data_IF_442532149733
#
_entry.id   IF_442532149733
#
_cell.length_a   1.000
_cell.length_b   1.000
_cell.length_c   1.000
_cell.angle_alpha   90.00
_cell.angle_beta   90.00
_cell.angle_gamma   90.00
#
_symmetry.space_group_name_H-M   'P 1'
#
loop_
_entity.id
_entity.type
_entity.pdbx_description
1 polymer ?
#
# COMPACT_ATOMS: atom_id res chain seq x y z
N UNK A 1 -9.04 -8.84 -1.12
CA UNK A 1 -7.50 -8.44 -2.04
C UNK A 1 -7.89 -8.51 -3.16
N UNK A 2 -8.14 -7.30 -4.58
CA UNK A 2 -8.70 -6.83 -5.44
C UNK A 2 -7.42 -7.02 -6.52
N UNK A 3 -7.27 -7.37 -7.45
CA UNK A 3 -5.88 -6.83 -8.55
C UNK A 3 -7.24 -7.11 -9.89
N UNK A 4 -6.15 -5.77 -10.05
CA UNK A 4 -6.78 -5.16 -11.73
C UNK A 4 -5.30 -5.69 -12.24
N UNK A 5 -5.88 -6.29 -13.65
CA UNK A 5 -4.42 -6.74 -14.65
C UNK A 5 -4.73 -5.75 -15.89
N UNK A 6 -3.81 -5.44 -16.44
CA UNK A 6 -3.99 -4.45 -17.61
C UNK A 6 -4.61 -3.21 -17.47
N UNK A 7 -3.52 -2.53 -16.66
CA UNK A 7 -3.38 -1.30 -16.40
C UNK A 7 -3.33 -0.17 -17.37
N UNK A 8 -4.35 0.82 -17.81
CA UNK A 8 -4.16 1.93 -18.70
C UNK A 8 -3.44 3.39 -18.17
N UNK A 9 -2.90 4.19 -19.06
CA UNK A 9 -3.01 5.58 -18.12
C UNK A 9 -3.96 6.29 -17.98
N UNK A 10 -5.54 6.00 -18.50
CA UNK A 10 -7.14 6.41 -18.00
C UNK A 10 -7.24 5.83 -16.84
N UNK A 11 -7.01 4.43 -17.09
CA UNK A 11 -7.18 3.88 -15.42
C UNK A 11 -6.61 4.10 -14.40
N UNK A 12 -5.48 4.17 -14.38
CA UNK A 12 -4.46 4.76 -13.43
C UNK A 12 -5.22 6.25 -12.97
N UNK A 13 -5.51 7.22 -13.74
CA UNK A 13 -6.11 8.14 -13.12
C UNK A 13 -7.14 8.23 -12.93
N UNK A 14 -8.28 7.25 -13.30
CA UNK A 14 -9.66 6.96 -12.63
C UNK A 14 -9.26 6.31 -10.96
N UNK A 15 -8.17 5.36 -11.19
CA UNK A 15 -8.13 4.94 -9.69
C UNK A 15 -7.32 5.85 -8.42
N UNK A 16 -6.94 6.63 -8.71
CA UNK A 16 -6.45 7.85 -8.01
C UNK A 16 -7.11 8.78 -8.20
N UNK A 17 -8.30 8.91 -8.69
CA UNK A 17 -9.27 10.23 -8.44
C UNK A 17 -9.89 9.09 -7.15
N UNK A 18 -10.58 8.01 -7.51
CA UNK A 18 -11.59 7.12 -6.55
C UNK A 18 -11.11 6.87 -5.08
N UNK A 19 -9.85 6.24 -5.30
CA UNK A 19 -8.91 5.70 -3.81
C UNK A 19 -8.14 6.53 -3.41
N UNK A 20 -7.38 7.41 -4.37
CA UNK A 20 -6.13 7.86 -3.68
C UNK A 20 -6.39 8.54 -2.64
N UNK A 21 -7.51 9.51 -2.11
CA UNK A 21 -7.89 9.97 -0.89
C UNK A 21 -7.21 8.85 0.12
N UNK A 22 -8.26 8.04 0.71
CA UNK A 22 -8.07 6.66 1.09
C UNK A 22 -6.99 6.03 1.18
N UNK A 23 -6.28 6.30 0.19
CA UNK A 23 -4.57 5.77 0.23
C UNK A 23 -3.29 6.83 0.56
N UNK A 24 -4.43 7.94 1.29
CA UNK A 24 -3.65 9.28 1.79
C UNK A 24 -2.86 9.87 0.81
N UNK A 25 -3.10 10.16 -0.38
CA UNK A 25 -2.86 10.63 -1.49
C UNK A 25 -3.33 11.72 -1.37
N UNK A 26 -2.80 13.05 -0.97
CA UNK A 26 -3.40 14.61 -0.80
C UNK A 26 -4.11 14.84 -2.34
N UNK A 27 -5.01 15.62 -2.65
CA UNK A 27 -5.60 15.90 -4.35
C UNK A 27 -4.69 16.86 -4.67
N UNK A 28 -4.16 17.42 -4.23
CA UNK A 28 -2.76 18.48 -4.55
C UNK A 28 -1.68 17.80 -5.30
N UNK A 29 -0.96 16.43 -4.69
CA UNK A 29 -0.62 15.69 -5.02
C UNK A 29 -0.99 14.75 -6.54
N UNK A 30 -2.03 14.57 -6.48
CA UNK A 30 -2.89 13.22 -7.90
C UNK A 30 -1.86 13.35 -8.56
N UNK A 31 -2.16 14.65 -9.21
CA UNK A 31 -0.54 14.78 -10.71
C UNK A 31 0.51 14.05 -10.28
N UNK A 32 1.31 14.37 -9.28
CA UNK A 32 2.51 13.68 -8.96
C UNK A 32 2.94 12.04 -9.70
N UNK A 33 1.40 11.52 -8.51
CA UNK A 33 1.46 10.29 -8.24
C UNK A 33 0.80 10.03 -9.70
N UNK A 34 0.20 10.25 -10.70
CA UNK A 34 -0.34 9.90 -11.92
C UNK A 34 0.99 9.77 -12.74
N UNK A 35 1.69 10.44 -12.62
CA UNK A 35 3.05 10.92 -13.37
C UNK A 35 4.16 9.65 -13.16
N UNK A 36 3.94 9.10 -11.87
CA UNK A 36 4.93 7.55 -11.27
C UNK A 36 4.08 6.59 -11.69
N UNK A 37 2.74 6.58 -12.15
CA UNK A 37 2.21 5.29 -12.18
C UNK A 37 1.48 4.93 -13.48
N UNK A 38 1.08 5.97 -14.12
CA UNK A 38 0.74 6.00 -15.57
C UNK A 38 0.88 4.32 -16.42
N UNK A 39 2.54 4.17 -16.51
CA UNK A 39 2.77 2.68 -17.16
C UNK A 39 2.72 2.02 -16.49
N UNK A 40 2.28 1.78 -14.97
CA UNK A 40 2.22 0.62 -14.49
C UNK A 40 1.09 -0.84 -14.80
N UNK A 41 1.31 -1.86 -14.96
CA UNK A 41 0.29 -2.93 -16.07
C UNK A 41 -0.28 -3.42 -14.30
N UNK A 42 -0.38 -3.76 -13.90
CA UNK A 42 -0.63 -3.62 -12.18
C UNK A 42 -0.76 -2.94 -11.22
N UNK A 43 -2.22 -3.29 -10.10
CA UNK A 43 -1.66 -2.55 -9.20
C UNK A 43 -2.89 -3.95 -8.30
N UNK A 44 -2.59 -3.83 -7.01
CA UNK A 44 -3.16 -4.65 -5.72
C UNK A 44 -4.13 -3.39 -4.77
N UNK A 45 -4.89 -3.53 -4.89
CA UNK A 45 -6.01 -3.20 -3.88
C UNK A 45 -6.09 -3.96 -2.58
N UNK A 46 -5.83 -2.99 -1.48
CA UNK A 46 -6.06 -3.39 0.18
C UNK A 46 -6.49 -3.08 1.13
N UNK A 47 -7.60 -3.53 0.92
CA UNK A 47 -8.56 -2.65 1.82
C UNK A 47 -8.70 -2.90 3.22
N UNK A 48 -8.42 -2.37 4.45
CA UNK A 48 -8.36 -2.53 5.65
C UNK A 48 -9.16 -2.38 6.22
N UNK A 49 -9.86 -3.34 7.36
CA UNK A 49 -11.05 -3.45 8.19
C UNK A 49 -10.83 -3.73 9.12
N UNK A 50 -11.28 -2.59 9.88
CA UNK A 50 -10.69 -2.71 11.65
C UNK A 50 -9.89 -1.87 11.94
N UNK A 51 -8.84 -1.57 11.14
CA UNK A 51 -7.54 -1.09 11.86
C UNK A 51 -7.58 -0.58 13.19
N UNK A 52 -6.39 -1.23 13.90
CA UNK A 52 -6.18 -0.90 15.63
C UNK A 52 -4.74 0.26 15.69
N UNK A 53 -5.22 1.22 16.27
CA UNK A 53 -3.84 1.60 16.67
C UNK A 53 -3.15 1.14 17.75
N UNK A 54 -1.93 1.34 18.33
CA UNK A 54 -0.86 0.49 18.65
C UNK A 54 0.35 1.31 18.59
N UNK A 55 0.81 1.30 19.73
CA UNK A 55 1.94 2.30 20.35
C UNK A 55 3.41 2.27 19.03
N UNK A 56 3.99 3.05 19.03
CA UNK A 56 5.04 2.46 17.66
C UNK A 56 5.95 1.81 18.48
N UNK A 57 6.88 1.08 18.07
CA UNK A 57 7.39 -0.13 18.25
C UNK A 57 8.89 -0.39 17.21
N UNK A 58 9.96 -0.97 17.40
CA UNK A 58 10.99 -0.95 16.72
C UNK A 58 10.99 -2.61 16.06
N UNK A 59 10.33 -2.77 15.15
CA UNK A 59 10.28 -4.10 14.69
C UNK A 59 12.02 -4.62 14.10
N UNK A 60 12.41 -5.91 14.75
CA UNK A 60 12.72 -6.96 14.81
C UNK A 60 12.72 -7.63 13.30
N UNK A 61 13.33 -7.53 12.26
CA UNK A 61 13.21 -8.40 11.26
C UNK A 61 14.36 -9.60 11.23
N UNK A 62 15.11 -9.72 12.20
CA UNK A 62 15.64 -10.94 12.11
C UNK A 62 15.08 -12.52 11.83
N UNK A 63 15.31 -13.07 10.91
CA UNK A 63 15.37 -14.32 10.31
C UNK A 63 14.32 -14.17 9.43
N UNK A 64 13.45 -12.81 9.05
CA UNK A 64 12.66 -12.12 8.00
C UNK A 64 13.85 -11.96 6.48
N UNK A 65 13.43 -12.34 5.57
CA UNK A 65 14.71 -11.83 3.93
C UNK A 65 14.38 -10.53 4.04
N UNK A 66 15.81 -9.66 3.41
CA UNK A 66 16.23 -8.04 3.36
C UNK A 66 15.28 -7.65 2.86
N UNK A 67 14.40 -8.16 1.85
CA UNK A 67 13.31 -7.79 1.24
C UNK A 67 11.91 -8.17 1.05
N UNK A 68 11.17 -7.97 2.24
CA UNK A 68 10.05 -8.87 2.65
C UNK A 68 9.04 -7.43 2.21
N UNK A 69 8.16 -7.29 1.55
CA UNK A 69 7.28 -6.11 1.24
C UNK A 69 6.34 -6.33 2.59
N UNK A 70 5.70 -7.45 2.84
CA UNK A 70 5.05 -7.75 4.06
C UNK A 70 5.53 -8.69 5.08
N UNK A 71 5.18 -8.67 6.46
CA UNK A 71 5.99 -9.56 7.12
C UNK A 71 4.18 -10.41 7.58
N UNK A 72 4.00 -11.29 7.86
CA UNK A 72 2.93 -12.28 8.47
C UNK A 72 3.58 -12.94 10.07
N UNK A 73 2.58 -12.19 10.92
CA UNK A 73 2.67 -12.88 12.28
C UNK A 73 1.12 -12.97 13.02
N UNK A 74 1.63 -13.97 13.90
CA UNK A 74 0.29 -14.32 14.89
C UNK A 74 0.33 -13.53 15.72
N UNK A 75 1.10 -12.70 15.91
CA UNK A 75 1.17 -11.63 17.21
C UNK A 75 1.99 -9.93 17.11
N UNK A 76 1.70 -9.36 16.67
CA UNK A 76 2.90 -8.45 16.42
C UNK A 76 4.11 -8.11 17.44
N UNK A 77 3.47 -8.76 18.91
CA UNK A 77 4.41 -8.38 19.61
C UNK A 77 5.85 -9.48 19.37
N UNK A 78 5.70 -10.32 18.52
CA UNK A 78 6.71 -11.48 19.17
C UNK A 78 7.77 -11.01 17.59
N UNK A 79 7.50 -9.57 16.89
CA UNK A 79 8.20 -9.23 15.94
C UNK A 79 9.26 -7.39 16.28
N UNK A 80 8.93 -7.54 17.76
CA UNK A 80 9.00 -6.72 18.85
C UNK A 80 10.79 -6.16 19.53
N UNK A 81 11.45 -5.80 19.29
CA UNK A 81 13.18 -5.37 20.50
C UNK A 81 11.96 -5.00 21.90
#
# INVERSE_FOLDING_TARGET
MEQSSALTPKRVQELLQLYGKDDGIEKTRVEEFYQKFKHKRYCVFVFLENPVSVRPFRIDKTGFGALSAWITVKDILKITK
#
